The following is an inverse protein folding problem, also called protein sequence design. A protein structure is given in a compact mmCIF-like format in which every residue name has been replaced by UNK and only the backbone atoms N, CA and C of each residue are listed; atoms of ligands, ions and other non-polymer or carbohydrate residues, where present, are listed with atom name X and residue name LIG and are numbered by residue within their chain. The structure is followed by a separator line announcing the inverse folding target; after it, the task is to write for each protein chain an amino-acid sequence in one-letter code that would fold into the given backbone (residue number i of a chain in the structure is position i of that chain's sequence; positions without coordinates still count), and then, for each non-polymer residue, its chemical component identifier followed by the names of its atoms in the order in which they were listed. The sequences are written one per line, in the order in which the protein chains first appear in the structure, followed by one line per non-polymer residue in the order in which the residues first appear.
data_IF_191399626389
#
_entry.id   IF_191399626389
#
_cell.length_a   1.000
_cell.length_b   1.000
_cell.length_c   1.000
_cell.angle_alpha   90.00
_cell.angle_beta   90.00
_cell.angle_gamma   90.00
#
_symmetry.space_group_name_H-M   'P 1'
#
loop_
_entity.id
_entity.type
_entity.pdbx_description
1 polymer ?
#
# COMPACT_ATOMS: atom_id res chain seq x y z
N UNK A 1 20.90 -12.37 48.93
CA UNK A 1 20.54 -13.46 48.12
C UNK A 1 19.24 -12.87 48.08
N UNK A 2 18.07 -12.66 48.98
CA UNK A 2 17.02 -12.67 48.76
C UNK A 2 16.53 -11.27 48.27
N UNK A 3 17.29 -9.97 48.27
CA UNK A 3 17.50 -8.52 46.93
C UNK A 3 17.33 -9.18 46.09
N UNK A 4 18.48 -10.22 45.65
CA UNK A 4 19.01 -10.13 44.11
C UNK A 4 17.61 -11.03 43.27
N UNK A 5 17.18 -12.17 43.79
CA UNK A 5 16.06 -12.29 43.53
C UNK A 5 15.18 -11.81 42.93
N UNK A 6 14.58 -10.83 43.92
CA UNK A 6 13.37 -9.84 43.63
C UNK A 6 13.72 -8.84 42.41
N UNK A 7 15.38 -8.92 42.53
CA UNK A 7 15.63 -7.66 41.31
C UNK A 7 15.63 -8.62 40.01
N UNK A 8 15.88 -9.76 39.81
CA UNK A 8 15.77 -10.62 38.97
C UNK A 8 14.34 -11.20 38.51
N UNK A 9 13.23 -11.23 39.25
CA UNK A 9 11.84 -11.61 38.92
C UNK A 9 11.93 -10.47 38.17
N UNK A 10 11.66 -9.31 38.65
CA UNK A 10 10.96 -7.88 38.30
C UNK A 10 11.81 -6.97 37.19
N UNK A 11 12.75 -7.68 36.80
CA UNK A 11 13.53 -7.27 35.48
C UNK A 11 13.25 -8.30 34.45
N UNK A 12 12.84 -9.92 34.53
CA UNK A 12 11.65 -11.21 33.50
C UNK A 12 10.60 -10.37 33.21
N UNK A 13 9.75 -9.68 34.71
CA UNK A 13 8.55 -8.99 34.21
C UNK A 13 8.49 -7.91 33.08
N UNK A 14 9.56 -6.63 33.33
CA UNK A 14 9.48 -6.44 32.15
C UNK A 14 9.94 -6.85 31.02
N UNK A 15 10.13 -7.45 30.88
CA UNK A 15 11.15 -7.89 29.49
C UNK A 15 9.65 -8.97 29.01
N UNK A 16 8.99 -9.56 29.51
CA UNK A 16 7.92 -9.82 29.09
C UNK A 16 6.48 -8.78 28.63
N UNK A 17 6.55 -7.87 29.28
CA UNK A 17 5.52 -6.83 28.60
C UNK A 17 5.52 -5.98 27.32
N UNK A 18 7.14 -6.36 26.81
CA UNK A 18 7.66 -5.66 25.48
C UNK A 18 6.81 -7.02 24.26
N UNK A 19 6.06 -7.87 24.01
CA UNK A 19 5.27 -8.72 23.52
C UNK A 19 4.41 -8.59 22.51
N UNK A 20 3.53 -7.79 22.82
CA UNK A 20 2.46 -7.26 21.87
C UNK A 20 2.54 -6.50 20.89
N UNK A 21 3.32 -7.34 19.92
CA UNK A 21 3.46 -6.71 18.33
C UNK A 21 2.66 -6.81 17.56
N UNK A 22 0.76 -6.59 18.16
CA UNK A 22 -0.82 -7.30 17.09
C UNK A 22 -0.42 -5.59 17.20
N UNK A 23 -0.33 -6.13 15.66
CA UNK A 23 -0.55 -4.90 14.47
C UNK A 23 -1.76 -4.39 15.14
N UNK A 24 -2.13 -3.43 15.27
CA UNK A 24 -3.57 -2.69 15.93
C UNK A 24 -4.77 -2.68 14.56
N UNK A 25 -5.61 -3.23 14.78
CA UNK A 25 -6.67 -3.59 13.91
C UNK A 25 -7.20 -2.43 13.02
N UNK A 26 -7.45 -2.42 11.68
CA UNK A 26 -7.60 -1.22 10.98
C UNK A 26 -6.24 -0.04 10.45
N UNK A 27 -5.25 -0.72 10.36
CA UNK A 27 -3.89 -0.67 10.13
C UNK A 27 -3.70 -0.79 8.09
N UNK A 28 -2.89 -0.02 7.46
CA UNK A 28 -2.74 -0.38 6.18
C UNK A 28 -0.93 0.14 6.86
N UNK A 29 0.03 -0.74 6.41
CA UNK A 29 1.43 -0.69 6.34
C UNK A 29 2.19 -1.11 5.06
N UNK A 30 3.73 -0.78 4.64
CA UNK A 30 4.31 -1.04 3.40
C UNK A 30 4.17 -2.81 3.63
N UNK A 31 4.26 -3.32 2.60
CA UNK A 31 4.26 -4.57 2.55
C UNK A 31 6.02 -5.38 2.61
N UNK A 32 6.54 -6.00 2.69
CA UNK A 32 7.27 -6.53 2.94
C UNK A 32 8.00 -7.84 2.00
N UNK A 33 8.30 -7.03 0.92
CA UNK A 33 8.34 -7.61 -0.50
C UNK A 33 9.90 -8.74 -0.44
N UNK A 34 9.31 -10.27 -0.53
CA UNK A 34 10.67 -11.14 -0.66
C UNK A 34 11.27 -10.25 -2.37
N UNK A 35 13.01 -10.65 -2.09
CA UNK A 35 13.50 -10.28 -3.41
C UNK A 35 13.20 -11.19 -4.75
N UNK A 36 12.37 -12.40 -4.90
CA UNK A 36 11.54 -12.81 -5.80
C UNK A 36 10.44 -11.99 -6.46
N UNK A 37 9.36 -11.38 -5.54
CA UNK A 37 8.54 -10.37 -5.95
C UNK A 37 9.61 -9.51 -6.40
N UNK A 38 9.92 -8.54 -5.56
CA UNK A 38 11.03 -7.90 -6.34
C UNK A 38 11.60 -7.54 -7.56
N UNK A 39 11.91 -8.40 -7.89
CA UNK A 39 12.54 -9.35 -9.10
C UNK A 39 11.28 -8.99 -10.01
N UNK A 40 10.11 -9.43 -9.76
CA UNK A 40 9.08 -9.81 -10.73
C UNK A 40 8.74 -8.35 -11.01
N UNK A 41 8.20 -7.72 -10.05
CA UNK A 41 7.57 -6.03 -10.20
C UNK A 41 8.58 -5.21 -11.27
N UNK A 42 10.01 -5.34 -10.98
CA UNK A 42 11.02 -4.51 -11.41
C UNK A 42 11.05 -5.16 -13.13
N UNK A 43 10.73 -5.86 -13.07
CA UNK A 43 10.73 -6.52 -14.73
C UNK A 43 9.49 -6.38 -15.81
N UNK A 44 8.49 -5.77 -14.85
CA UNK A 44 6.98 -6.09 -15.14
C UNK A 44 5.83 -4.63 -15.16
N UNK A 45 6.87 -3.60 -14.22
CA UNK A 45 6.26 -2.38 -14.07
C UNK A 45 7.08 -1.02 -13.70
N UNK A 46 6.64 0.42 -14.06
CA UNK A 46 7.73 1.15 -13.74
C UNK A 46 7.91 0.95 -12.17
N UNK A 47 6.33 1.40 -11.78
CA UNK A 47 6.76 1.61 -9.90
C UNK A 47 5.28 1.14 -9.63
N UNK A 48 5.56 0.08 -8.16
CA UNK A 48 4.75 -0.37 -7.47
C UNK A 48 4.89 0.09 -5.99
N UNK A 49 3.47 0.13 -5.60
CA UNK A 49 3.09 -0.18 -4.48
C UNK A 49 2.68 -0.66 -3.75
N UNK A 50 2.41 -1.65 -2.64
CA UNK A 50 2.00 -2.47 -2.52
C UNK A 50 1.61 -2.61 -0.28
N UNK A 51 0.60 -3.11 -0.07
CA UNK A 51 0.39 -2.56 1.58
C UNK A 51 -0.32 -3.47 2.26
N UNK A 52 0.22 -4.14 3.23
CA UNK A 52 -0.61 -4.78 4.09
C UNK A 52 -1.29 -4.35 4.73
N UNK A 53 -2.55 -4.65 4.61
CA UNK A 53 -3.67 -4.09 5.83
C UNK A 53 -4.23 -5.03 6.67
N UNK A 54 -4.46 -5.06 7.55
CA UNK A 54 -5.36 -5.58 8.62
C UNK A 54 -6.37 -4.46 9.33
N UNK A 55 -7.98 -5.62 9.52
CA UNK A 55 -8.96 -5.10 9.40
C UNK A 55 -9.80 -5.33 10.80
N UNK A 56 -10.52 -4.81 11.41
CA UNK A 56 -11.30 -5.80 12.46
C UNK A 56 -12.77 -6.63 11.90
N UNK A 57 -12.65 -7.60 12.15
CA UNK A 57 -13.77 -8.63 11.84
C UNK A 57 -15.12 -8.33 11.28
N UNK A 58 -15.29 -7.11 12.31
CA UNK A 58 -16.41 -5.87 11.71
C UNK A 58 -16.64 -5.74 10.15
N UNK A 59 -15.42 -5.23 9.31
CA UNK A 59 -15.46 -4.76 8.36
C UNK A 59 -14.99 -6.45 7.06
N UNK A 60 -16.27 -6.18 5.92
CA UNK A 60 -16.41 -7.50 5.63
C UNK A 60 -16.39 -6.79 3.54
N UNK A 61 -16.10 -5.39 3.54
CA UNK A 61 -15.57 -4.83 2.10
C UNK A 61 -14.31 -3.43 2.38
N UNK A 62 -13.47 -3.59 1.42
CA UNK A 62 -12.46 -2.78 1.16
C UNK A 62 -13.35 -1.75 -0.06
N UNK A 63 -12.94 -0.61 0.39
CA UNK A 63 -12.98 0.38 -1.30
C UNK A 63 -11.58 1.34 -1.26
N UNK A 64 -11.65 1.26 -2.48
CA UNK A 64 -9.92 1.56 -2.60
C UNK A 64 -10.13 2.52 -4.50
N UNK A 65 -10.21 3.58 -4.40
CA UNK A 65 -10.20 4.75 -5.24
C UNK A 65 -8.34 5.10 -5.56
N UNK A 66 -8.61 6.35 -6.70
CA UNK A 66 -7.12 7.34 -7.20
C UNK A 66 -7.83 7.99 -7.51
N UNK A 67 -7.54 9.42 -6.66
CA UNK A 67 -7.25 10.86 -6.81
C UNK A 67 -6.52 11.46 -7.85
N UNK A 68 -6.81 12.04 -8.85
CA UNK A 68 -6.01 12.83 -9.47
C UNK A 68 -6.21 14.39 -9.51
N UNK A 69 -4.74 14.90 -9.41
CA UNK A 69 -4.36 16.59 -9.08
C UNK A 69 -3.84 16.61 -9.91
N UNK A 70 -4.27 18.08 -10.82
CA UNK A 70 -3.71 18.84 -11.65
C UNK A 70 -3.49 19.99 -11.41
N UNK A 71 -2.58 20.45 -11.23
CA UNK A 71 -2.31 21.90 -10.71
C UNK A 71 -2.79 22.19 -9.33
N UNK A 72 -2.48 21.15 -8.24
CA UNK A 72 -2.93 21.37 -6.99
C UNK A 72 -4.42 21.06 -7.09
N UNK A 73 -5.36 20.68 -8.22
CA UNK A 73 -6.51 20.87 -8.09
C UNK A 73 -7.15 19.37 -8.12
N UNK A 74 -8.01 18.57 -7.40
CA UNK A 74 -8.33 17.34 -7.87
C UNK A 74 -9.65 17.67 -8.87
N UNK A 75 -8.90 16.38 -9.81
CA UNK A 75 -9.74 16.35 -10.70
C UNK A 75 -11.31 15.63 -10.33
N UNK A 76 -12.89 16.22 -10.67
CA UNK A 76 -13.95 16.15 -10.39
C UNK A 76 -14.26 14.34 -10.34
N UNK A 77 -13.44 13.71 -10.63
CA UNK A 77 -13.94 11.89 -10.64
C UNK A 77 -12.71 10.69 -10.85
N UNK A 78 -12.53 9.94 -9.33
CA UNK A 78 -11.61 9.27 -9.30
C UNK A 78 -11.44 8.32 -10.96
N UNK A 79 -10.06 8.42 -10.91
CA UNK A 79 -9.50 7.69 -12.05
C UNK A 79 -9.41 6.26 -12.01
N UNK A 80 -9.89 5.70 -10.84
CA UNK A 80 -9.64 4.24 -10.90
C UNK A 80 -10.75 4.24 -9.89
N UNK A 81 -11.47 2.98 -9.19
CA UNK A 81 -12.20 2.58 -8.17
C UNK A 81 -12.09 1.12 -7.92
N UNK A 82 -12.07 0.32 -7.38
CA UNK A 82 -12.06 -1.27 -7.02
C UNK A 82 -12.73 -1.05 -5.80
N UNK A 83 -13.59 -1.97 -5.63
CA UNK A 83 -14.66 -2.39 -3.83
C UNK A 83 -14.83 -3.72 -3.80
N UNK A 84 -14.50 -4.74 -2.74
CA UNK A 84 -14.12 -5.91 -3.18
C UNK A 84 -14.79 -6.35 -1.48
N UNK A 85 -15.34 -7.48 -1.57
CA UNK A 85 -15.19 -8.35 -0.19
C UNK A 85 -13.71 -8.63 0.83
N UNK A 86 -13.33 -8.34 1.45
CA UNK A 86 -12.34 -8.78 2.15
C UNK A 86 -12.86 -9.67 3.58
N UNK A 87 -11.67 -10.55 4.17
CA UNK A 87 -11.37 -10.46 5.60
C UNK A 87 -10.51 -9.85 5.95
N UNK A 88 -10.24 -10.14 7.20
CA UNK A 88 -9.53 -9.35 8.35
C UNK A 88 -8.00 -9.27 7.63
N UNK A 89 -7.45 -9.73 6.89
CA UNK A 89 -5.74 -9.67 6.62
C UNK A 89 -5.96 -9.76 5.23
N UNK A 90 -5.32 -9.06 4.35
CA UNK A 90 -4.77 -8.57 2.73
C UNK A 90 -3.72 -7.57 2.52
N UNK A 91 -4.01 -7.27 1.11
CA UNK A 91 -3.08 -6.73 0.44
C UNK A 91 -3.60 -5.53 -0.66
N UNK A 92 -3.34 -4.51 -0.75
CA UNK A 92 -3.71 -3.64 -1.43
C UNK A 92 -2.03 -3.62 -2.51
N UNK A 93 -2.61 -3.36 -4.36
CA UNK A 93 -1.82 -3.15 -4.74
C UNK A 93 -1.79 -2.17 -5.60
N UNK A 94 -1.12 -0.84 -6.14
CA UNK A 94 -0.86 -0.30 -7.23
C UNK A 94 0.25 -0.31 -8.15
N UNK A 95 -0.35 -0.15 -9.34
CA UNK A 95 1.28 -0.12 -10.90
C UNK A 95 0.89 0.28 -11.35
N UNK A 96 1.93 1.41 -11.83
CA UNK A 96 1.91 1.98 -13.64
C UNK A 96 3.05 1.46 -13.90
N UNK A 97 2.36 1.77 -15.37
CA UNK A 97 2.91 1.39 -17.35
C UNK A 97 3.32 2.82 -17.54
N UNK A 98 4.59 3.63 -18.16
CA UNK A 98 4.10 4.94 -18.64
C UNK A 98 4.16 3.68 -19.99
N UNK A 99 2.77 4.79 -20.67
CA UNK A 99 2.92 4.44 -22.75
C UNK A 99 4.70 4.86 -22.85
N UNK A 100 4.62 4.93 -24.14
CA UNK A 100 5.87 5.68 -25.13
C UNK A 100 5.65 7.33 -24.99
N UNK A 101 6.56 7.67 -24.69
CA UNK A 101 6.53 9.43 -24.25
C UNK A 101 6.15 10.14 -25.16
N UNK A 102 5.62 9.98 -26.67
CA UNK A 102 4.36 10.49 -27.69
C UNK A 102 2.81 10.29 -27.16
N UNK A 103 2.61 9.39 -26.24
CA UNK A 103 1.34 8.70 -26.07
C UNK A 103 0.85 9.89 -25.04
N UNK A 104 1.59 10.16 -24.04
CA UNK A 104 1.68 10.86 -22.70
C UNK A 104 0.84 9.81 -21.59
N UNK A 105 0.23 8.63 -22.02
CA UNK A 105 -0.74 7.70 -21.40
C UNK A 105 -0.18 6.90 -19.94
N UNK A 106 -1.07 6.97 -19.11
CA UNK A 106 -0.34 5.67 -18.24
C UNK A 106 -1.45 4.67 -17.95
N UNK A 107 -0.73 4.13 -17.91
CA UNK A 107 -1.55 2.56 -17.43
C UNK A 107 -1.47 2.23 -15.61
N UNK A 108 -2.63 2.17 -15.55
CA UNK A 108 -2.79 1.86 -13.88
C UNK A 108 -3.05 0.34 -13.83
N UNK A 109 -2.89 -0.12 -12.57
CA UNK A 109 -3.71 -1.74 -12.00
C UNK A 109 -3.67 -1.05 -10.85
N UNK A 110 -5.12 -1.23 -10.32
CA UNK A 110 -5.03 -1.36 -9.05
C UNK A 110 -5.89 -2.58 -8.49
N UNK A 111 -5.63 -3.26 -7.21
CA UNK A 111 -6.10 -4.48 -7.10
C UNK A 111 -6.08 -4.91 -5.36
N UNK A 112 -6.57 -5.48 -4.63
CA UNK A 112 -7.03 -5.65 -3.59
C UNK A 112 -6.87 -7.67 -3.36
N UNK A 113 -6.31 -8.07 -2.77
CA UNK A 113 -6.01 -9.74 -2.52
C UNK A 113 -6.24 -9.73 -1.03
N UNK A 114 -7.40 -10.42 -0.73
CA UNK A 114 -7.73 -10.70 0.53
C UNK A 114 -8.31 -12.11 0.92
N UNK A 115 -7.19 -12.77 1.15
CA UNK A 115 -7.42 -14.72 1.73
C UNK A 115 -8.88 -15.62 1.25
N UNK A 116 -8.72 -15.27 -0.33
CA UNK A 116 -9.36 -16.00 -1.27
C UNK A 116 -10.15 -14.98 -1.97
N UNK A 117 -10.27 -14.27 -2.07
CA UNK A 117 -11.13 -12.83 -2.54
C UNK A 117 -9.89 -12.01 -3.53
N UNK A 118 -10.11 -12.39 -4.57
CA UNK A 118 -9.20 -10.86 -5.43
C UNK A 118 -10.06 -10.37 -6.42
N UNK A 119 -10.19 -8.74 -6.13
CA UNK A 119 -10.16 -7.46 -6.99
C UNK A 119 -9.10 -6.98 -8.19
N UNK A 120 -9.28 -6.93 -9.30
CA UNK A 120 -8.47 -6.12 -9.69
C UNK A 120 -8.92 -4.89 -11.24
N UNK A 121 -8.20 -3.69 -11.11
CA UNK A 121 -9.36 -2.98 -12.13
C UNK A 121 -7.53 -2.51 -12.89
N UNK A 122 -8.04 -2.51 -14.28
CA UNK A 122 -7.30 -1.82 -15.04
C UNK A 122 -7.55 -0.57 -15.64
N UNK A 123 -6.62 0.35 -15.45
CA UNK A 123 -7.36 2.05 -16.29
C UNK A 123 -5.84 2.45 -16.51
N UNK A 124 -6.51 3.53 -17.71
CA UNK A 124 -5.21 4.41 -18.16
C UNK A 124 -6.13 5.64 -18.03
N UNK A 125 -5.08 6.47 -17.79
CA UNK A 125 -4.76 8.26 -18.23
C UNK A 125 -3.69 9.03 -19.01
N UNK A 126 -4.25 9.87 -19.34
CA UNK A 126 -3.61 11.09 -19.67
C UNK A 126 -2.98 11.74 -18.83
N UNK A 127 -1.38 11.36 -18.78
CA UNK A 127 -0.68 12.58 -17.26
C UNK A 127 -0.28 13.71 -18.38
N UNK A 128 -0.96 14.79 -18.34
CA UNK A 128 -0.23 15.97 -18.17
C UNK A 128 0.84 16.34 -18.54
N UNK A 129 1.84 16.42 -19.75
CA UNK A 129 3.03 17.14 -19.19
C UNK A 129 3.40 18.77 -19.49
N UNK A 130 1.89 18.94 -19.85
CA UNK A 130 2.08 20.47 -19.60
C UNK A 130 2.83 21.12 -18.65
N UNK A 131 3.58 21.84 -19.17
CA UNK A 131 4.47 23.09 -17.85
C UNK A 131 4.94 22.16 -17.03
N UNK A 132 5.51 20.56 -17.99
CA UNK A 132 6.56 19.53 -16.72
C UNK A 132 8.21 19.88 -17.58
N UNK A 133 8.13 20.70 -18.39
CA UNK A 133 9.98 20.79 -18.91
C UNK A 133 10.80 21.35 -17.85
N UNK A 134 11.47 20.12 -17.41
CA UNK A 134 12.75 20.45 -16.28
C UNK A 134 12.00 20.53 -14.70
N UNK A 135 10.63 19.79 -14.53
CA UNK A 135 9.99 19.25 -13.16
C UNK A 135 10.54 17.57 -13.04
N UNK A 136 11.07 17.30 -11.78
CA UNK A 136 11.25 15.83 -11.63
C UNK A 136 9.81 15.38 -11.53
N UNK A 137 9.61 14.25 -11.38
CA UNK A 137 8.69 13.14 -10.50
C UNK A 137 9.38 12.45 -9.68
N UNK A 138 8.46 12.83 -8.86
CA UNK A 138 8.99 11.84 -7.23
C UNK A 138 7.73 11.42 -6.74
N UNK A 139 8.44 10.00 -6.30
CA UNK A 139 7.57 8.63 -5.73
C UNK A 139 7.76 8.26 -4.70
N UNK A 140 7.17 8.66 -3.87
CA UNK A 140 7.47 8.30 -2.22
C UNK A 140 6.10 8.13 -1.53
N UNK A 141 5.98 7.42 -0.22
CA UNK A 141 4.93 7.32 0.81
C UNK A 141 5.22 8.49 1.31
N UNK A 142 3.91 8.94 2.03
CA UNK A 142 3.78 9.72 2.90
C UNK A 142 3.95 9.35 4.35
N UNK A 143 4.82 9.69 4.82
CA UNK A 143 5.45 8.94 6.05
C UNK A 143 4.90 9.89 7.56
#
# INVERSE_FOLDING_TARGET
MKKLITTVLLAAFVLSACGNNDVPSNTIVNAELTEREKTILSATTDQTFIFDFTTGSEFNELDVWIEKYEFGKLVDEPIGHIRTEIEENGSIFFTTNQSSVESNEAFFRLGISSNGSTGSSALSDIISNKDSEGMQTVWDTLN
#
